data_IF_265499141869
#
_entry.id   IF_265499141869
#
_cell.length_a   1.000
_cell.length_b   1.000
_cell.length_c   1.000
_cell.angle_alpha   90.00
_cell.angle_beta   90.00
_cell.angle_gamma   90.00
#
_symmetry.space_group_name_H-M   'P 1'
#
loop_
_entity.id
_entity.type
_entity.pdbx_description
1 polymer ?
#
# COMPACT_ATOMS: atom_id res chain seq x y z
N UNK A 1 23.74 9.66 -7.51
CA UNK A 1 25.03 8.48 -7.74
C UNK A 1 25.52 8.02 -7.08
N UNK A 2 24.93 6.53 -6.82
CA UNK A 2 25.17 5.13 -5.60
C UNK A 2 26.21 4.47 -5.95
N UNK A 3 27.11 4.54 -4.90
CA UNK A 3 28.11 3.68 -5.27
C UNK A 3 28.03 2.23 -5.17
N UNK A 4 28.46 1.21 -6.16
CA UNK A 4 28.49 0.05 -6.17
C UNK A 4 28.62 -0.88 -4.84
N UNK A 5 29.04 -0.35 -4.02
CA UNK A 5 29.57 -0.39 -2.36
C UNK A 5 28.36 -0.81 -1.42
N UNK A 6 27.15 -0.23 -2.08
CA UNK A 6 25.98 -0.16 -1.23
C UNK A 6 25.31 -1.52 -1.62
N UNK A 7 25.17 -1.90 -2.58
CA UNK A 7 24.61 -3.03 -3.71
C UNK A 7 24.59 -4.15 -2.96
N UNK A 8 26.35 -4.15 -2.58
CA UNK A 8 26.73 -5.41 -2.03
C UNK A 8 26.65 -5.51 -0.98
N UNK A 9 26.14 -4.89 -0.12
CA UNK A 9 25.67 -4.96 1.54
C UNK A 9 24.19 -5.81 1.38
N UNK A 10 23.23 -5.32 0.27
CA UNK A 10 22.23 -6.22 0.30
C UNK A 10 21.53 -7.49 -0.19
N UNK A 11 22.87 -7.88 -1.47
CA UNK A 11 23.23 -9.18 -1.68
C UNK A 11 23.66 -10.02 -0.56
N UNK A 12 24.27 -9.22 0.56
CA UNK A 12 25.05 -10.18 1.60
C UNK A 12 24.24 -10.20 2.78
N UNK A 13 23.52 -9.60 3.11
CA UNK A 13 21.95 -9.75 3.83
C UNK A 13 21.33 -10.99 3.44
N UNK A 14 21.74 -12.34 3.55
CA UNK A 14 21.10 -12.82 3.26
C UNK A 14 19.97 -13.25 4.19
N UNK A 15 18.73 -12.66 4.12
CA UNK A 15 17.22 -13.19 5.19
C UNK A 15 17.73 -14.44 5.39
N UNK A 16 18.87 -15.72 5.74
CA UNK A 16 18.27 -17.02 5.76
C UNK A 16 18.55 -17.38 7.02
N UNK A 17 17.06 -17.49 7.15
CA UNK A 17 16.61 -18.08 8.25
C UNK A 17 15.82 -18.87 6.48
N UNK A 18 16.39 -20.52 6.66
CA UNK A 18 15.16 -21.29 6.65
C UNK A 18 13.35 -20.93 7.35
N UNK A 19 12.97 -20.90 7.22
CA UNK A 19 11.51 -21.07 8.05
C UNK A 19 11.20 -22.63 7.31
N UNK A 20 11.86 -23.53 8.17
CA UNK A 20 11.75 -24.62 8.68
C UNK A 20 9.76 -24.55 8.92
N UNK A 21 9.16 -25.67 8.51
CA UNK A 21 7.76 -25.61 8.36
C UNK A 21 7.86 -25.74 9.89
N UNK A 22 8.01 -24.98 10.85
CA UNK A 22 7.70 -25.50 12.78
C UNK A 22 6.37 -26.15 12.32
N UNK A 23 6.34 -27.21 13.60
CA UNK A 23 5.13 -28.06 13.08
C UNK A 23 4.06 -27.11 13.72
N UNK A 24 2.74 -27.86 13.36
CA UNK A 24 1.44 -27.22 13.81
C UNK A 24 1.06 -27.51 15.05
N UNK A 25 2.31 -27.06 15.88
CA UNK A 25 1.56 -26.86 17.08
C UNK A 25 0.98 -25.47 17.42
N UNK A 26 0.47 -25.59 18.55
CA UNK A 26 -0.55 -24.15 18.63
C UNK A 26 0.41 -23.29 19.61
N UNK A 27 0.95 -22.73 18.82
CA UNK A 27 1.89 -21.85 19.32
C UNK A 27 1.20 -20.24 19.11
N UNK A 28 0.67 -19.97 20.38
CA UNK A 28 0.38 -18.91 21.06
C UNK A 28 1.13 -17.43 20.40
N UNK A 29 0.75 -16.84 19.19
CA UNK A 29 1.56 -15.86 19.32
C UNK A 29 1.87 -14.59 20.29
N UNK A 30 3.20 -14.60 20.68
CA UNK A 30 2.66 -13.82 22.12
C UNK A 30 2.71 -11.88 21.39
N UNK A 31 2.40 -11.29 21.99
CA UNK A 31 2.44 -9.70 21.59
C UNK A 31 3.84 -8.95 21.03
N UNK A 32 4.38 -9.44 21.52
CA UNK A 32 5.55 -8.32 20.58
C UNK A 32 6.39 -9.29 19.62
N UNK A 33 5.79 -10.75 19.44
CA UNK A 33 5.54 -11.17 18.56
C UNK A 33 4.46 -10.48 17.51
N UNK A 34 3.67 -10.41 17.92
CA UNK A 34 2.39 -9.79 17.01
C UNK A 34 2.60 -8.49 16.76
N UNK A 35 2.77 -7.91 17.42
CA UNK A 35 4.21 -6.42 16.63
C UNK A 35 5.12 -6.62 16.09
N UNK A 36 5.88 -6.93 16.06
CA UNK A 36 6.95 -7.57 14.76
C UNK A 36 6.12 -7.93 13.25
N UNK A 37 5.35 -8.72 13.28
CA UNK A 37 4.55 -9.36 12.55
C UNK A 37 3.43 -8.38 11.65
N UNK A 38 2.52 -7.56 12.35
CA UNK A 38 2.69 -6.15 11.52
C UNK A 38 3.91 -5.31 10.77
N UNK A 39 4.47 -4.91 11.94
CA UNK A 39 5.30 -3.73 11.94
C UNK A 39 6.69 -3.89 11.59
N UNK A 40 7.14 -5.12 12.40
CA UNK A 40 8.96 -5.21 11.94
C UNK A 40 9.27 -6.40 11.05
N UNK A 41 9.83 -7.21 11.31
CA UNK A 41 10.58 -8.23 10.01
C UNK A 41 10.03 -9.86 10.70
N UNK A 42 8.76 -10.14 10.66
CA UNK A 42 8.12 -10.88 10.87
C UNK A 42 6.90 -11.16 9.69
N UNK A 43 6.74 -10.65 8.77
CA UNK A 43 5.46 -10.00 8.20
C UNK A 43 4.66 -11.77 7.85
N UNK A 44 5.29 -12.89 7.75
CA UNK A 44 4.76 -14.05 7.24
C UNK A 44 4.25 -15.03 8.47
N UNK A 45 4.54 -14.25 9.37
CA UNK A 45 3.84 -14.66 11.12
C UNK A 45 2.38 -15.38 10.94
N UNK A 46 2.02 -16.73 10.96
CA UNK A 46 0.90 -17.04 11.62
C UNK A 46 -0.34 -16.19 12.21
N UNK A 47 -0.85 -15.82 12.01
CA UNK A 47 -1.95 -15.04 13.06
C UNK A 47 -2.97 -15.57 13.59
N UNK A 48 -3.87 -16.87 12.72
CA UNK A 48 -4.84 -17.83 12.64
C UNK A 48 -5.37 -18.09 13.94
N UNK A 49 -4.35 -18.43 15.23
CA UNK A 49 -5.22 -18.50 16.41
C UNK A 49 -5.88 -16.82 17.20
N UNK A 50 -5.48 -15.74 16.34
CA UNK A 50 -5.73 -14.72 16.90
C UNK A 50 -8.22 -14.74 16.62
N UNK A 51 -8.61 -14.58 17.57
CA UNK A 51 -10.20 -15.02 17.46
C UNK A 51 -10.53 -13.37 17.88
N UNK A 52 -12.09 -13.07 17.68
CA UNK A 52 -13.01 -12.13 17.77
C UNK A 52 -13.00 -11.55 19.54
N UNK A 53 -12.38 -13.09 20.09
CA UNK A 53 -12.60 -12.74 21.50
C UNK A 53 -11.25 -12.57 22.38
N UNK A 54 -9.82 -12.00 21.68
CA UNK A 54 -8.98 -11.48 21.64
C UNK A 54 -9.27 -10.42 22.17
N UNK A 55 -8.40 -9.77 22.56
CA UNK A 55 -7.92 -8.08 23.10
C UNK A 55 -8.33 -6.99 21.87
N UNK A 56 -8.78 -6.61 21.84
CA UNK A 56 -9.08 -5.20 21.05
C UNK A 56 -7.79 -4.68 19.68
N UNK A 57 -6.50 -4.54 20.68
CA UNK A 57 -5.84 -4.06 19.79
C UNK A 57 -4.83 -5.39 19.29
N UNK A 58 -4.81 -6.89 19.88
CA UNK A 58 -4.46 -8.29 19.41
C UNK A 58 -5.48 -8.10 18.41
N UNK A 59 -6.65 -7.60 17.99
CA UNK A 59 -7.39 -8.31 16.86
C UNK A 59 -6.69 -7.40 15.67
N UNK A 60 -6.67 -5.98 15.64
CA UNK A 60 -6.24 -4.72 15.06
C UNK A 60 -5.06 -5.50 14.46
N UNK A 61 -4.02 -5.95 15.18
CA UNK A 61 -2.73 -5.78 14.77
C UNK A 61 -2.95 -7.12 14.08
N UNK A 62 -3.53 -8.04 14.19
CA UNK A 62 -3.88 -9.28 13.02
C UNK A 62 -4.34 -9.02 11.94
N UNK A 63 -5.16 -8.44 12.43
CA UNK A 63 -6.03 -7.53 10.87
C UNK A 63 -4.96 -6.91 9.65
N UNK A 64 -4.00 -6.39 10.58
CA UNK A 64 -2.90 -5.39 9.54
C UNK A 64 -2.26 -6.85 9.17
N UNK A 65 -1.63 -7.58 9.72
CA UNK A 65 -0.90 -9.19 9.35
C UNK A 65 -1.76 -9.89 8.16
N UNK A 66 -3.11 -9.54 8.18
CA UNK A 66 -4.05 -10.63 7.44
C UNK A 66 -3.97 -10.39 6.58
N UNK A 67 -4.44 -8.84 6.15
CA UNK A 67 -4.35 -7.91 5.40
C UNK A 67 -3.25 -7.67 4.38
N UNK A 68 -1.66 -7.82 5.10
CA UNK A 68 -1.04 -7.73 4.45
C UNK A 68 -0.34 -9.37 3.55
N UNK A 69 -1.00 -10.14 4.04
CA UNK A 69 -0.97 -11.56 3.54
C UNK A 69 -1.73 -11.70 2.46
N UNK A 70 -3.02 -10.60 2.02
CA UNK A 70 -3.92 -11.07 0.96
C UNK A 70 -5.16 -11.86 1.63
N UNK A 71 -5.24 -11.51 2.88
CA UNK A 71 -6.30 -12.69 3.36
C UNK A 71 -7.48 -11.89 4.03
N UNK A 72 -8.30 -10.77 3.41
CA UNK A 72 -9.15 -9.99 3.83
C UNK A 72 -10.37 -10.25 4.38
N UNK A 73 -10.18 -11.50 4.18
CA UNK A 73 -11.61 -12.08 4.54
C UNK A 73 -11.49 -11.85 6.51
N UNK A 74 -10.64 -12.93 6.71
CA UNK A 74 -10.10 -13.07 7.84
C UNK A 74 -9.90 -12.01 8.32
N UNK A 75 -9.33 -11.20 7.85
CA UNK A 75 -8.78 -9.36 8.55
C UNK A 75 -10.23 -9.01 8.73
N UNK A 76 -11.15 -8.80 8.27
CA UNK A 76 -12.74 -8.09 8.15
C UNK A 76 -13.02 -9.16 9.41
N UNK A 77 -13.44 -9.90 9.38
CA UNK A 77 -13.91 -10.85 10.72
C UNK A 77 -13.45 -10.21 12.32
N UNK A 78 -11.69 -10.02 11.99
CA UNK A 78 -11.39 -9.52 13.25
C UNK A 78 -11.59 -7.77 13.32
N UNK A 79 -11.57 -6.66 12.17
CA UNK A 79 -11.66 -5.55 12.04
C UNK A 79 -13.24 -5.12 12.52
N UNK A 80 -13.88 -5.53 11.52
CA UNK A 80 -15.17 -5.47 11.49
C UNK A 80 -15.99 -4.91 12.89
N UNK A 81 -16.09 -5.79 14.00
CA UNK A 81 -16.51 -5.64 15.15
C UNK A 81 -16.05 -3.82 15.81
N UNK A 82 -14.20 -3.65 15.29
CA UNK A 82 -13.52 -3.48 16.28
C UNK A 82 -14.03 -1.50 15.66
N UNK A 83 -14.61 -1.29 14.63
CA UNK A 83 -15.52 -0.32 13.98
C UNK A 83 -16.65 0.22 14.51
N UNK A 84 -17.16 -0.30 16.25
CA UNK A 84 -18.06 0.10 16.92
C UNK A 84 -17.68 -0.04 18.34
N UNK A 85 -16.54 -0.20 18.80
CA UNK A 85 -15.97 0.01 19.78
C UNK A 85 -15.79 1.18 20.62
N UNK A 86 -16.45 1.46 21.82
CA UNK A 86 -15.94 2.67 22.36
C UNK A 86 -14.50 3.42 22.78
N UNK A 87 -13.66 2.80 22.08
CA UNK A 87 -12.35 3.67 21.52
C UNK A 87 -12.05 4.29 20.30
N UNK A 88 -12.17 5.63 20.50
CA UNK A 88 -12.39 5.97 19.33
C UNK A 88 -11.06 5.93 18.22
N UNK A 89 -9.95 5.57 18.96
CA UNK A 89 -8.42 5.58 18.61
C UNK A 89 -8.31 4.19 17.65
N UNK A 90 -9.06 3.22 18.33
CA UNK A 90 -8.97 2.04 17.82
C UNK A 90 -10.15 1.81 16.87
N UNK A 91 -10.99 2.41 16.82
CA UNK A 91 -12.40 2.60 16.00
C UNK A 91 -11.94 3.05 14.66
N UNK A 92 -11.46 4.27 14.80
CA UNK A 92 -10.44 4.95 13.77
C UNK A 92 -9.35 3.81 12.63
N UNK A 93 -8.76 3.46 13.91
CA UNK A 93 -7.58 2.54 12.94
C UNK A 93 -8.16 1.24 12.72
N UNK A 94 -9.00 0.56 13.03
CA UNK A 94 -9.75 -0.50 12.39
C UNK A 94 -10.41 0.02 11.13
N UNK A 95 -11.24 1.05 11.03
CA UNK A 95 -11.75 1.79 9.93
C UNK A 95 -10.64 1.87 8.70
N UNK A 96 -9.71 2.61 8.85
CA UNK A 96 -8.70 2.46 8.25
C UNK A 96 -7.77 1.61 7.96
N UNK A 97 -7.83 0.60 8.44
CA UNK A 97 -7.31 -0.72 8.09
C UNK A 97 -8.22 -1.48 6.87
N UNK A 98 -9.27 -1.54 7.15
CA UNK A 98 -10.02 -1.69 6.32
C UNK A 98 -10.56 -1.04 5.36
N UNK A 99 -10.13 0.51 5.10
CA UNK A 99 -10.20 1.01 3.51
C UNK A 99 -9.09 1.18 3.11
N UNK A 100 -7.87 0.43 3.42
CA UNK A 100 -6.37 0.36 2.80
C UNK A 100 -6.98 -0.81 2.25
N UNK A 101 -7.45 -1.97 2.62
CA UNK A 101 -8.08 -3.42 1.87
C UNK A 101 -8.69 -2.90 0.90
N UNK A 102 -9.68 -2.34 1.17
CA UNK A 102 -10.93 -1.78 -0.16
C UNK A 102 -9.98 -0.97 -1.32
N UNK A 103 -8.65 -0.46 -0.66
CA UNK A 103 -7.91 0.36 -1.91
C UNK A 103 -7.10 -0.60 -2.58
N UNK A 104 -6.73 -1.87 -1.91
CA UNK A 104 -6.02 -2.51 -2.44
C UNK A 104 -6.51 -3.49 -3.72
N UNK A 105 -7.77 -3.62 -3.38
CA UNK A 105 -8.60 -3.84 -4.88
C UNK A 105 -9.69 -3.43 -5.28
N UNK A 106 -8.52 -1.87 -5.56
CA UNK A 106 -9.16 -0.48 -6.46
C UNK A 106 -9.97 -0.35 -5.92
N UNK A 107 -10.82 -0.12 -5.24
CA UNK A 107 -12.58 0.30 -4.33
C UNK A 107 -12.06 1.54 -3.61
N UNK A 108 -11.31 2.53 -4.68
CA UNK A 108 -11.18 3.70 -4.24
C UNK A 108 -12.45 4.75 -3.38
N UNK A 109 -13.30 4.54 -3.78
CA UNK A 109 -14.94 4.78 -3.70
C UNK A 109 -15.56 4.68 -2.20
N UNK A 110 -14.98 3.16 -1.83
CA UNK A 110 -15.41 2.57 -0.52
C UNK A 110 -14.32 2.64 0.25
N UNK A 111 -13.43 2.77 -0.29
CA UNK A 111 -12.17 2.96 0.92
C UNK A 111 -12.16 4.54 1.73
N UNK A 112 -12.48 5.72 0.89
CA UNK A 112 -12.53 6.79 1.08
C UNK A 112 -13.85 7.14 2.25
N UNK A 113 -14.57 6.38 2.16
CA UNK A 113 -16.01 6.20 3.04
C UNK A 113 -15.58 6.09 4.61
N UNK A 114 -14.77 5.05 4.21
CA UNK A 114 -13.90 3.96 5.71
C UNK A 114 -12.92 5.24 6.49
N UNK A 115 -12.06 5.59 5.53
CA UNK A 115 -10.99 7.01 6.12
C UNK A 115 -12.02 7.89 7.10
N UNK A 116 -13.14 8.38 6.02
CA UNK A 116 -13.90 9.56 6.30
C UNK A 116 -14.56 9.02 8.11
N UNK A 117 -15.62 7.78 7.85
CA UNK A 117 -15.76 7.75 9.13
C UNK A 117 -14.75 7.50 10.47
N UNK A 118 -12.96 6.94 10.26
CA UNK A 118 -12.53 6.89 10.94
C UNK A 118 -12.16 8.50 11.53
N UNK A 119 -12.02 9.80 10.94
CA UNK A 119 -11.99 11.03 11.52
C UNK A 119 -13.20 11.00 11.92
N UNK A 120 -14.52 10.34 11.64
CA UNK A 120 -15.54 10.19 12.48
C UNK A 120 -15.41 10.49 14.02
N UNK A 121 -14.80 8.68 14.10
CA UNK A 121 -14.48 8.47 15.05
C UNK A 121 -13.31 9.35 16.62
N UNK A 122 -12.73 9.75 15.57
CA UNK A 122 -11.46 10.96 16.40
C UNK A 122 -12.03 12.21 16.63
N UNK A 123 -13.12 12.29 16.04
CA UNK A 123 -14.11 13.95 16.43
C UNK A 123 -15.30 13.69 17.74
N UNK A 124 -14.80 12.36 18.40
CA UNK A 124 -15.86 11.55 19.53
C UNK A 124 -14.59 11.88 20.58
N UNK A 125 -13.55 12.28 20.79
CA UNK A 125 -12.63 12.46 22.08
C UNK A 125 -12.94 13.32 22.70
N UNK A 126 -12.70 13.23 24.18
CA UNK A 126 -12.73 13.66 25.05
C UNK A 126 -14.21 13.33 25.63
N UNK A 127 -14.65 12.38 25.19
CA UNK A 127 -16.30 12.12 26.15
C UNK A 127 -15.49 10.99 26.94
N UNK A 128 -15.78 10.41 28.02
CA UNK A 128 -15.51 9.81 29.47
C UNK A 128 -14.35 8.66 28.87
N UNK A 129 -13.31 8.61 29.25
CA UNK A 129 -12.49 7.61 28.24
C UNK A 129 -13.03 5.82 28.81
N UNK A 130 -12.89 4.89 28.22
CA UNK A 130 -12.57 3.51 28.42
C UNK A 130 -11.27 2.99 29.19
N UNK A 131 -11.73 2.61 29.97
CA UNK A 131 -10.56 2.15 31.22
C UNK A 131 -10.37 0.76 30.62
N UNK A 132 -9.32 1.16 30.30
CA UNK A 132 -8.28 -0.36 29.65
C UNK A 132 -7.29 -0.96 30.35
N UNK A 133 -7.46 -2.60 29.98
CA UNK A 133 -6.28 -2.80 31.27
C UNK A 133 -4.79 -2.42 31.05
N UNK A 134 -3.88 -3.14 31.67
CA UNK A 134 -2.11 -2.59 32.02
C UNK A 134 -1.98 -2.91 31.00
N UNK A 135 -2.41 -4.55 30.13
CA UNK A 135 -1.50 -4.71 29.28
C UNK A 135 -2.16 -4.69 27.62
N UNK A 136 -3.13 -3.95 27.75
CA UNK A 136 -4.01 -3.55 26.40
C UNK A 136 -3.39 -2.12 26.78
N UNK A 137 -3.06 -1.19 27.71
CA UNK A 137 -2.06 0.25 27.62
C UNK A 137 -0.77 -0.46 26.74
N UNK A 138 -0.12 -1.14 27.13
CA UNK A 138 1.53 -1.84 27.00
C UNK A 138 1.47 -2.06 25.46
N UNK A 139 0.70 -2.93 25.49
CA UNK A 139 0.73 -3.10 23.74
C UNK A 139 0.08 -2.69 22.67
N UNK A 140 -0.56 -1.46 23.36
CA UNK A 140 -1.37 -0.35 22.59
C UNK A 140 -0.24 0.79 22.32
N UNK A 141 0.98 1.41 23.03
CA UNK A 141 2.00 1.75 22.80
C UNK A 141 2.99 0.79 22.13
N UNK A 142 3.55 0.09 22.78
CA UNK A 142 4.13 -1.07 21.43
C UNK A 142 3.75 -0.91 19.97
N UNK A 143 2.67 -0.71 19.74
CA UNK A 143 1.81 -0.77 18.44
C UNK A 143 2.06 0.67 17.85
N UNK A 144 2.25 1.46 18.74
CA UNK A 144 1.88 2.86 18.20
C UNK A 144 0.58 3.37 17.85
N UNK A 145 -0.58 3.20 18.87
CA UNK A 145 -1.76 3.17 19.32
C UNK A 145 -1.60 4.87 19.49
N UNK A 146 -1.84 5.98 19.09
CA UNK A 146 -2.25 7.04 19.36
C UNK A 146 -3.13 7.92 18.37
N UNK A 147 -3.40 8.63 18.63
CA UNK A 147 -4.24 10.05 18.02
C UNK A 147 -4.04 10.32 16.88
N UNK A 148 -2.73 11.16 17.05
CA UNK A 148 -1.72 11.77 15.80
C UNK A 148 -1.77 10.24 14.88
N UNK A 149 -1.48 8.94 15.10
CA UNK A 149 -1.35 8.09 14.08
C UNK A 149 -2.50 7.46 13.56
N UNK A 150 -3.52 7.60 14.31
CA UNK A 150 -4.97 7.34 13.44
C UNK A 150 -5.42 8.70 13.18
N UNK A 151 -5.02 9.99 13.08
CA UNK A 151 -5.12 10.75 12.27
C UNK A 151 -4.94 10.89 10.95
N UNK A 152 -3.25 10.70 11.24
CA UNK A 152 -2.60 10.21 9.94
C UNK A 152 -2.60 9.10 8.97
N UNK A 153 -3.18 7.84 9.69
CA UNK A 153 -3.74 7.21 8.64
C UNK A 153 -4.68 7.17 7.91
N UNK A 154 -5.64 8.51 8.31
CA UNK A 154 -6.84 8.51 7.63
C UNK A 154 -7.07 9.71 6.62
N UNK A 155 -5.91 10.74 6.91
CA UNK A 155 -5.84 11.29 5.92
C UNK A 155 -4.82 11.20 5.08
N UNK A 156 -3.83 10.53 5.42
CA UNK A 156 -3.09 9.89 3.82
C UNK A 156 -3.85 9.19 3.15
N UNK A 157 -5.23 8.12 3.97
CA UNK A 157 -5.75 7.23 3.34
C UNK A 157 -6.73 7.94 2.34
N UNK A 158 -7.33 8.82 2.88
CA UNK A 158 -8.16 9.99 1.80
C UNK A 158 -7.51 10.89 0.60
N UNK A 159 -6.24 10.63 1.21
CA UNK A 159 -5.36 11.37 -0.52
C UNK A 159 -5.06 10.21 -1.01
N UNK A 160 -4.66 8.99 -0.73
CA UNK A 160 -4.15 7.99 -1.71
C UNK A 160 -5.67 7.56 -2.59
N UNK A 161 -6.68 8.10 -1.91
CA UNK A 161 -8.12 7.61 -2.58
C UNK A 161 -8.03 9.11 -3.66
N UNK A 162 -7.81 10.61 -2.87
CA UNK A 162 -7.93 11.09 -4.07
C UNK A 162 -6.95 11.56 -5.54
N UNK A 163 -6.13 10.04 -5.03
CA UNK A 163 -4.72 9.89 -5.70
C UNK A 163 -5.47 8.62 -7.36
N UNK A 164 -6.26 7.58 -6.62
CA UNK A 164 -6.97 6.55 -7.49
C UNK A 164 -8.70 6.85 -7.58
N UNK A 165 -8.94 8.47 -7.88
CA UNK A 165 -9.55 9.13 -8.34
C UNK A 165 -9.54 10.06 -9.57
N UNK A 166 -8.35 10.55 -9.12
CA UNK A 166 -7.96 11.70 -10.17
C UNK A 166 -8.05 13.26 -10.09
N UNK A 167 -7.95 13.16 -8.28
CA UNK A 167 -8.24 14.30 -7.50
C UNK A 167 -7.10 14.66 -6.89
N UNK A 168 -5.86 15.37 -8.06
CA UNK A 168 -4.78 15.27 -7.26
C UNK A 168 -4.31 16.59 -6.47
N UNK A 169 -5.01 17.42 -6.85
CA UNK A 169 -5.13 18.78 -5.72
C UNK A 169 -5.31 18.64 -4.28
N UNK A 170 -6.37 17.61 -4.27
CA UNK A 170 -6.97 17.57 -2.92
C UNK A 170 -6.31 16.72 -2.66
N UNK A 171 -5.57 15.48 -3.00
CA UNK A 171 -4.58 14.39 -2.35
C UNK A 171 -3.28 15.22 -2.06
N UNK A 172 -3.01 16.30 -2.52
CA UNK A 172 -2.01 17.48 -2.32
C UNK A 172 -2.25 18.17 -0.84
N UNK A 173 -3.54 18.86 -0.57
CA UNK A 173 -3.56 19.47 0.38
C UNK A 173 -4.07 18.36 1.32
N UNK A 174 -4.66 16.97 1.46
CA UNK A 174 -4.53 15.83 2.37
C UNK A 174 -3.22 15.59 3.16
N UNK A 175 -2.34 15.52 1.75
CA UNK A 175 -0.86 15.07 2.08
C UNK A 175 -0.24 16.00 3.26
N UNK A 176 -0.43 17.10 2.85
CA UNK A 176 0.39 18.48 4.01
C UNK A 176 -0.89 18.76 5.27
N UNK A 177 -1.63 18.05 5.09
CA UNK A 177 -2.82 17.68 6.51
C UNK A 177 -2.34 16.99 7.39
N UNK A 178 -1.56 15.64 6.41
CA UNK A 178 -0.84 14.53 7.10
C UNK A 178 0.52 14.91 7.76
N UNK A 179 1.43 15.55 6.51
CA UNK A 179 2.75 15.89 6.99
C UNK A 179 2.53 16.81 8.12
N UNK A 180 1.36 17.95 8.31
CA UNK A 180 1.28 19.10 10.09
C UNK A 180 1.27 17.84 11.38
N UNK A 181 0.56 16.67 10.88
CA UNK A 181 0.51 15.98 11.85
C UNK A 181 1.20 15.31 12.47
N UNK A 182 1.90 14.87 11.43
CA UNK A 182 3.56 14.36 11.40
C UNK A 182 4.35 15.43 12.27
N UNK A 183 3.91 16.88 12.14
CA UNK A 183 5.50 17.75 12.22
C UNK A 183 6.37 18.11 11.24
N UNK A 184 6.50 17.39 10.21
CA UNK A 184 7.10 17.49 9.05
C UNK A 184 7.23 19.04 8.58
N UNK A 185 6.82 19.75 9.00
CA UNK A 185 6.50 21.24 8.21
C UNK A 185 7.94 21.78 7.50
N UNK A 186 8.07 21.70 6.23
CA UNK A 186 9.11 22.30 6.09
C UNK A 186 9.28 23.85 6.70
N UNK A 187 10.62 23.87 7.61
CA UNK A 187 10.54 25.34 8.14
C UNK A 187 11.41 26.16 6.69
N UNK A 188 10.82 27.54 6.40
CA UNK A 188 11.32 28.21 5.59
C UNK A 188 12.63 28.13 5.78
N UNK A 189 13.64 28.12 4.78
CA UNK A 189 15.32 27.91 5.36
C UNK A 189 15.74 28.95 5.69
N UNK A 190 15.98 28.75 7.05
CA UNK A 190 17.09 29.72 7.78
C UNK A 190 18.21 29.59 7.58
N UNK A 191 18.82 30.57 6.81
CA UNK A 191 20.10 30.51 6.31
C UNK A 191 21.42 30.04 7.86
N UNK A 192 21.83 29.54 8.29
CA UNK A 192 22.35 29.32 9.40
C UNK A 192 23.47 28.59 9.41
N UNK A 193 24.49 28.97 10.29
CA UNK A 193 26.28 29.05 9.70
C UNK A 193 26.68 27.48 9.82
N UNK A 194 27.43 27.16 9.72
CA UNK A 194 27.96 25.51 9.98
C UNK A 194 28.16 25.49 11.70
N UNK A 195 28.16 24.78 12.51
CA UNK A 195 28.22 24.42 13.85
C UNK A 195 29.47 23.19 14.03
N UNK A 196 30.45 23.08 14.43
CA UNK A 196 31.65 22.26 14.61
C UNK A 196 31.08 20.81 15.18
N UNK A 197 31.35 19.85 14.89
CA UNK A 197 31.15 18.29 15.14
C UNK A 197 32.48 17.90 15.88
N UNK A 198 31.96 17.97 17.43
CA UNK A 198 33.04 16.94 18.40
C UNK A 198 32.68 15.19 18.38
N UNK A 199 33.70 15.11 18.39
CA UNK A 199 33.77 13.45 19.43
C UNK A 199 33.13 12.26 19.57
N UNK A 200 33.69 11.19 18.84
CA UNK A 200 33.29 9.72 18.69
C UNK A 200 33.84 9.25 20.09
N UNK A 201 32.73 8.53 20.87
CA UNK A 201 33.18 7.34 21.48
C UNK A 201 32.02 6.37 21.48
N UNK A 202 33.20 5.23 21.43
CA UNK A 202 32.53 3.87 21.32
C UNK A 202 31.87 2.85 22.19
N UNK A 203 30.81 2.50 21.47
CA UNK A 203 29.74 1.32 22.41
C UNK A 203 28.57 1.50 21.17
N UNK A 204 28.84 -0.08 20.58
CA UNK A 204 28.14 -0.25 19.52
C UNK A 204 26.59 0.41 19.67
N UNK A 205 25.50 0.77 19.14
CA UNK A 205 24.44 1.48 19.27
C UNK A 205 23.30 0.25 19.79
N UNK A 206 22.63 0.59 20.65
CA UNK A 206 21.11 -0.07 20.63
C UNK A 206 20.70 0.37 19.38
N UNK A 207 19.72 -0.61 19.16
CA UNK A 207 18.51 -0.33 18.16
C UNK A 207 18.14 0.94 18.43
N UNK A 208 18.77 1.98 17.15
CA UNK A 208 18.03 3.56 17.21
C UNK A 208 16.42 3.23 17.77
N UNK A 209 15.78 4.41 18.35
CA UNK A 209 14.63 4.54 18.85
C UNK A 209 14.20 4.44 17.93
N UNK A 210 12.86 4.20 17.26
CA UNK A 210 12.41 3.91 15.89
C UNK A 210 12.03 5.47 15.93
N UNK A 211 12.20 6.29 14.70
CA UNK A 211 11.63 7.59 14.73
C UNK A 211 10.04 8.15 14.76
N UNK A 212 9.30 8.71 16.23
CA UNK A 212 8.29 8.69 16.19
C UNK A 212 7.42 8.78 15.13
N UNK A 213 6.22 8.34 15.42
CA UNK A 213 5.23 7.71 13.83
C UNK A 213 6.26 7.63 12.32
N UNK A 214 7.48 7.12 12.47
CA UNK A 214 7.91 6.42 11.10
C UNK A 214 6.95 5.87 10.37
N UNK A 215 6.27 5.28 10.38
CA UNK A 215 4.68 4.49 10.17
C UNK A 215 3.80 5.30 8.72
N UNK A 216 3.82 6.28 9.43
CA UNK A 216 2.56 7.74 9.25
C UNK A 216 3.74 8.45 7.94
N UNK A 217 5.30 8.85 8.35
CA UNK A 217 6.15 9.38 7.48
C UNK A 217 6.73 8.21 6.00
N UNK A 218 6.43 7.17 6.19
CA UNK A 218 6.63 6.32 5.32
C UNK A 218 5.32 5.73 4.24
N UNK A 219 4.31 6.32 5.18
CA UNK A 219 3.16 5.84 3.80
C UNK A 219 2.93 7.34 3.49
N UNK A 220 3.53 8.77 3.70
CA UNK A 220 3.80 9.82 3.13
C UNK A 220 3.88 9.97 2.21
N UNK A 221 5.47 9.49 2.41
CA UNK A 221 6.13 9.28 1.08
C UNK A 221 5.62 8.71 -0.09
N UNK A 222 5.07 7.51 0.52
CA UNK A 222 4.06 6.91 -0.95
C UNK A 222 3.24 7.39 -1.24
N UNK A 223 2.64 7.99 -0.46
CA UNK A 223 1.39 8.95 -1.27
C UNK A 223 2.04 9.71 -1.97
N UNK A 224 2.80 11.05 -1.46
CA UNK A 224 3.73 11.77 -2.30
C UNK A 224 4.29 11.46 -3.36
N UNK A 225 4.68 10.01 -3.49
CA UNK A 225 5.51 9.63 -4.85
C UNK A 225 4.28 9.45 -5.99
N UNK A 226 3.28 8.66 -5.10
CA UNK A 226 1.73 8.20 -6.30
C UNK A 226 1.16 9.80 -6.68
N UNK A 227 1.22 10.76 -5.78
CA UNK A 227 0.95 12.14 -6.48
C UNK A 227 1.72 12.76 -7.40
N UNK A 228 2.92 12.53 -7.54
CA UNK A 228 3.96 13.35 -8.04
C UNK A 228 3.80 12.20 -9.24
N UNK A 229 3.60 10.39 -9.54
CA UNK A 229 3.10 9.87 -10.76
C UNK A 229 2.22 10.57 -11.45
N UNK A 230 1.12 10.83 -10.96
CA UNK A 230 -0.32 11.11 -11.18
C UNK A 230 -0.41 13.03 -11.77
N UNK A 231 0.30 13.22 -11.43
CA UNK A 231 0.98 14.55 -11.90
C UNK A 231 1.56 14.29 -13.13
N UNK A 232 2.31 13.33 -13.73
CA UNK A 232 3.09 13.15 -14.74
C UNK A 232 5.11 14.21 -14.37
N UNK A 233 5.02 13.67 -12.98
CA UNK A 233 6.34 14.21 -12.58
C UNK A 233 7.17 13.15 -12.01
N UNK A 234 7.37 12.08 -12.75
CA UNK A 234 7.79 10.89 -12.09
C UNK A 234 9.01 11.01 -11.74
N UNK A 235 10.42 12.13 -11.83
CA UNK A 235 11.59 12.47 -11.52
C UNK A 235 11.29 12.79 -9.71
N UNK A 236 10.10 13.50 -9.78
CA UNK A 236 9.72 14.18 -8.29
C UNK A 236 9.55 12.87 -7.49
N UNK A 237 9.01 11.93 -7.94
CA UNK A 237 8.22 11.02 -7.13
C UNK A 237 9.22 9.95 -6.68
N UNK A 238 10.78 9.67 -7.53
CA UNK A 238 11.70 9.08 -7.38
C UNK A 238 12.62 9.62 -5.75
N UNK A 239 12.65 11.09 -5.12
CA UNK A 239 13.92 11.09 -4.12
C UNK A 239 12.47 10.82 -2.55
N UNK A 240 10.93 10.95 -3.12
CA UNK A 240 10.28 10.40 -2.26
C UNK A 240 9.77 8.85 -1.57
N UNK A 241 9.71 8.45 -2.91
CA UNK A 241 9.75 6.67 -2.23
C UNK A 241 11.08 6.92 -1.93
N UNK A 242 12.69 7.06 -2.06
CA UNK A 242 14.03 6.77 -1.85
C UNK A 242 14.14 6.98 -0.74
N UNK A 243 13.27 7.93 -0.19
CA UNK A 243 13.45 8.28 1.77
C UNK A 243 12.10 7.71 2.29
N UNK A 244 11.35 6.92 1.74
CA UNK A 244 10.16 6.40 2.13
C UNK A 244 10.93 5.10 2.70
N UNK A 245 11.37 4.19 1.85
CA UNK A 245 12.22 3.24 1.86
C UNK A 245 13.58 2.88 2.56
N UNK A 246 14.44 4.31 2.50
CA UNK A 246 15.39 4.71 3.67
C UNK A 246 15.17 4.30 4.93
N UNK A 247 13.72 5.37 5.05
CA UNK A 247 13.14 5.24 6.97
C UNK A 247 12.27 3.92 6.85
N UNK A 248 11.94 3.09 6.24
CA UNK A 248 11.44 1.78 6.21
C UNK A 248 12.29 0.55 6.59
N UNK A 249 13.61 0.65 6.09
CA UNK A 249 14.77 -0.27 6.12
C UNK A 249 15.30 0.63 7.71
N UNK A 250 15.61 1.43 7.82
CA UNK A 250 16.23 1.82 9.92
C UNK A 250 14.74 1.47 10.55
N UNK A 251 13.73 1.46 10.38
CA UNK A 251 12.63 0.94 11.03
C UNK A 251 12.82 -1.09 10.97
N UNK A 252 13.28 -1.56 10.20
CA UNK A 252 13.17 -3.14 10.54
C UNK A 252 11.64 -3.11 9.73
N UNK A 253 11.39 -2.94 8.86
CA UNK A 253 10.07 -2.88 8.93
C UNK A 253 9.61 -3.62 7.64
N UNK A 254 9.97 -4.94 7.37
CA UNK A 254 9.91 -5.73 5.99
C UNK A 254 8.64 -5.45 5.17
N UNK A 255 7.48 -5.42 5.13
CA UNK A 255 6.28 -5.02 4.48
C UNK A 255 6.88 -4.24 3.85
N UNK A 256 6.69 -2.84 4.86
CA UNK A 256 7.59 -1.83 4.63
C UNK A 256 8.14 -1.21 3.20
N UNK A 257 9.42 -1.45 3.66
CA UNK A 257 10.53 -1.80 2.93
C UNK A 257 10.31 -2.17 1.60
N UNK A 258 9.33 -3.88 1.24
CA UNK A 258 9.16 -4.21 -0.04
C UNK A 258 8.05 -3.70 -0.36
N UNK A 259 7.08 -2.67 0.13
CA UNK A 259 6.14 -1.71 -0.42
C UNK A 259 7.18 -0.36 -1.13
N UNK A 260 8.01 -0.27 -0.25
CA UNK A 260 8.94 1.79 -0.64
C UNK A 260 9.41 0.93 -1.91
N UNK A 261 10.02 0.01 -1.91
CA UNK A 261 10.78 -0.34 -3.41
C UNK A 261 10.23 -0.63 -4.71
N UNK A 262 8.84 -1.18 -4.50
CA UNK A 262 7.74 -1.42 -5.74
C UNK A 262 7.12 0.23 -5.75
N UNK A 263 7.48 0.73 -4.78
CA UNK A 263 6.63 2.35 -5.29
C UNK A 263 7.96 2.86 -5.99
N UNK A 264 8.95 2.66 -5.47
CA UNK A 264 10.16 3.31 -5.71
C UNK A 264 10.60 2.84 -7.41
N UNK A 265 10.41 1.41 -7.57
CA UNK A 265 10.91 0.74 -8.90
C UNK A 265 9.78 1.34 -9.65
N UNK A 266 8.26 1.35 -9.67
CA UNK A 266 7.62 1.94 -10.36
C UNK A 266 7.78 3.43 -10.75
N UNK A 267 8.41 4.36 -10.29
CA UNK A 267 9.22 5.95 -10.24
C UNK A 267 10.20 5.88 -10.93
N UNK A 268 10.94 4.86 -11.15
CA UNK A 268 11.98 4.80 -11.75
C UNK A 268 11.81 4.31 -13.39
N UNK A 269 10.84 3.16 -13.51
CA UNK A 269 9.82 2.78 -14.32
C UNK A 269 9.50 3.88 -15.07
N UNK A 270 8.72 4.54 -15.02
CA UNK A 270 7.62 6.25 -15.32
C UNK A 270 8.62 6.90 -15.89
N UNK A 271 9.79 7.45 -14.92
CA UNK A 271 10.86 8.72 -15.01
C UNK A 271 11.69 8.17 -16.39
N UNK A 272 12.32 6.59 -16.28
CA UNK A 272 12.96 6.55 -17.64
C UNK A 272 12.38 5.93 -18.93
N UNK A 273 10.75 5.98 -18.80
CA UNK A 273 10.02 6.05 -19.68
C UNK A 273 9.77 7.28 -20.58
N UNK A 274 9.62 8.43 -19.62
CA UNK A 274 9.76 9.86 -19.82
C UNK A 274 10.94 10.02 -20.89
N UNK A 275 11.96 9.51 -20.45
CA UNK A 275 13.61 10.33 -21.24
C UNK A 275 13.42 9.74 -22.10
N UNK A 276 12.76 8.19 -22.25
CA UNK A 276 13.32 7.43 -23.56
C UNK A 276 12.25 8.09 -24.81
N UNK A 277 11.54 8.71 -24.34
CA UNK A 277 10.52 8.86 -25.16
C UNK A 277 10.47 10.42 -25.77
N UNK A 278 11.45 10.73 -25.27
CA UNK A 278 12.28 12.59 -25.79
C UNK A 278 13.09 12.73 -26.53
N UNK A 279 13.21 11.19 -27.29
CA UNK A 279 14.14 10.64 -28.65
C UNK A 279 13.33 10.73 -30.16
N UNK A 280 11.87 10.80 -30.12
CA UNK A 280 10.88 10.59 -30.97
C UNK A 280 10.69 12.15 -31.80
N UNK A 281 11.44 12.61 -31.65
CA UNK A 281 11.00 13.94 -32.27
C UNK A 281 11.37 13.90 -34.08
N UNK A 282 9.78 14.29 -34.61
CA UNK A 282 9.61 14.50 -36.15
C UNK A 282 11.29 15.28 -37.04
N UNK A 283 11.92 14.72 -38.10
CA UNK A 283 12.85 15.06 -38.51
C UNK A 283 12.16 16.55 -39.10
N UNK A 284 13.02 17.66 -37.94
CA UNK A 284 13.22 19.03 -38.67
C UNK A 284 12.76 20.18 -37.25
N UNK A 285 14.13 20.49 -36.49
CA UNK A 285 14.06 21.29 -35.53
C UNK A 285 15.04 21.35 -34.56
N UNK A 286 16.27 22.51 -34.96
CA UNK A 286 17.51 22.69 -34.49
C UNK A 286 17.79 22.04 -32.55
N UNK A 287 18.46 21.19 -32.34
CA UNK A 287 18.85 19.90 -31.04
C UNK A 287 19.53 21.54 -30.69
N UNK A 288 18.91 21.93 -29.46
CA UNK A 288 19.85 22.14 -28.42
C UNK A 288 20.31 21.62 -27.41
N UNK A 289 21.83 21.55 -26.58
CA UNK A 289 22.60 20.85 -25.79
C UNK A 289 21.70 19.49 -25.79
N UNK A 290 21.34 18.20 -25.49
CA UNK A 290 21.69 17.02 -24.59
C UNK A 290 22.53 17.27 -23.72
N UNK A 291 21.92 17.51 -22.43
CA UNK A 291 22.93 17.03 -20.96
C UNK A 291 23.06 15.57 -21.04
N UNK A 292 24.62 15.36 -21.34
CA UNK A 292 25.37 14.23 -21.34
C UNK A 292 24.51 13.32 -19.86
N UNK A 293 24.83 14.43 -18.79
CA UNK A 293 24.24 13.62 -17.39
C UNK A 293 22.97 13.27 -17.38
N UNK A 294 21.68 13.71 -17.66
CA UNK A 294 20.47 13.54 -18.27
C UNK A 294 20.51 11.92 -18.86
N UNK A 295 20.94 12.14 -19.90
CA UNK A 295 20.91 10.91 -20.54
C UNK A 295 21.90 9.80 -19.77
N UNK A 296 22.93 10.06 -19.26
CA UNK A 296 23.56 8.53 -18.63
C UNK A 296 22.67 8.57 -17.03
N UNK A 297 21.89 9.18 -16.72
CA UNK A 297 21.09 8.86 -15.66
C UNK A 297 19.66 8.24 -16.48
N UNK A 298 19.27 8.27 -16.81
CA UNK A 298 18.05 7.23 -17.93
C UNK A 298 18.37 6.38 -18.18
N UNK A 299 19.64 5.84 -18.73
CA UNK A 299 20.18 4.80 -18.79
C UNK A 299 20.56 3.64 -17.75
N UNK A 300 20.06 4.08 -16.26
CA UNK A 300 20.74 3.62 -15.22
C UNK A 300 19.61 3.06 -14.80
N UNK A 301 18.31 3.56 -14.99
CA UNK A 301 16.89 3.38 -14.29
C UNK A 301 16.25 2.43 -14.41
N UNK A 302 16.26 1.86 -15.94
CA UNK A 302 15.00 0.83 -16.14
C UNK A 302 16.23 -0.43 -15.79
N UNK A 303 17.18 -0.81 -15.63
CA UNK A 303 17.89 -1.80 -15.27
C UNK A 303 17.78 -1.88 -13.74
N UNK A 304 17.84 -0.40 -12.75
CA UNK A 304 17.85 -0.83 -11.76
C UNK A 304 16.30 -1.06 -11.28
N UNK A 305 15.27 -0.34 -11.76
CA UNK A 305 13.63 -0.71 -11.34
C UNK A 305 13.33 -1.91 -12.06
N UNK A 306 14.33 -2.93 -12.99
CA UNK A 306 13.58 -4.45 -13.15
C UNK A 306 14.75 -4.80 -11.84
N UNK A 307 15.87 -5.02 -11.43
CA UNK A 307 16.30 -5.31 -10.26
C UNK A 307 15.52 -5.29 -8.98
N UNK A 308 15.39 -4.11 -8.75
CA UNK A 308 14.18 -4.05 -7.62
C UNK A 308 12.70 -4.46 -7.87
N UNK A 309 12.27 -4.65 -8.86
CA UNK A 309 11.10 -5.53 -8.90
C UNK A 309 11.20 -6.70 -8.51
N UNK A 310 11.70 -7.45 -9.57
CA UNK A 310 12.55 -8.93 -9.13
C UNK A 310 12.87 -8.63 -7.85
N UNK A 311 13.24 -8.46 -7.35
CA UNK A 311 13.67 -8.39 -5.66
C UNK A 311 13.06 -8.32 -5.00
N UNK A 312 11.79 -7.36 -4.93
CA UNK A 312 10.40 -7.75 -4.74
C UNK A 312 9.96 -8.74 -4.97
N UNK A 313 9.13 -9.12 -5.99
CA UNK A 313 8.84 -10.47 -6.33
C UNK A 313 9.43 -11.57 -5.54
N UNK A 314 10.59 -12.30 -5.41
CA UNK A 314 11.52 -12.87 -4.59
C UNK A 314 10.95 -13.35 -3.06
N UNK A 315 11.13 -11.82 -2.32
CA UNK A 315 11.38 -11.65 -0.83
C UNK A 315 9.18 -11.52 -1.01
N UNK A 316 8.76 -10.80 -1.59
CA UNK A 316 7.23 -10.92 -1.13
C UNK A 316 6.71 -12.82 -1.25
N UNK A 317 7.15 -13.72 -2.18
CA UNK A 317 6.76 -14.70 -2.18
C UNK A 317 7.20 -15.64 -1.06
N UNK A 318 8.58 -15.52 -0.66
CA UNK A 318 9.02 -16.54 0.33
C UNK A 318 8.40 -15.74 2.16
N UNK A 319 8.04 -14.64 2.19
CA UNK A 319 7.36 -13.60 3.10
C UNK A 319 5.88 -14.55 3.04
N UNK A 320 5.39 -14.55 2.18
CA UNK A 320 3.63 -14.80 2.12
C UNK A 320 2.70 -13.75 2.02
N UNK A 321 3.43 -12.70 1.42
CA UNK A 321 3.07 -10.72 0.61
C UNK A 321 2.18 -11.19 -0.44
N UNK A 322 1.34 -11.85 -0.59
CA UNK A 322 0.99 -12.20 -2.06
C UNK A 322 -0.25 -11.10 -2.51
N UNK A 323 -0.55 -9.95 -1.80
CA UNK A 323 -1.04 -8.64 -1.65
C UNK A 323 0.17 -7.80 -2.51
N UNK A 324 1.39 -8.14 -2.58
CA UNK A 324 2.32 -7.06 -3.31
C UNK A 324 2.76 -7.39 -4.64
N UNK A 325 3.27 -9.38 -4.46
CA UNK A 325 3.13 -9.75 -5.51
C UNK A 325 2.28 -10.09 -7.02
N UNK A 326 1.08 -9.93 -7.01
CA UNK A 326 0.78 -9.17 -8.63
C UNK A 326 0.60 -7.89 -8.61
N UNK A 327 0.89 -6.71 -8.21
CA UNK A 327 0.78 -5.24 -9.09
C UNK A 327 2.71 -4.87 -9.21
N UNK A 328 3.04 -5.95 -8.53
CA UNK A 328 5.09 -5.77 -8.78
C UNK A 328 5.31 -6.89 -10.24
N UNK A 329 4.67 -7.57 -10.29
CA UNK A 329 5.24 -8.60 -11.40
C UNK A 329 3.95 -7.70 -12.62
N UNK A 330 2.89 -7.00 -12.43
CA UNK A 330 2.42 -6.76 -13.57
C UNK A 330 3.12 -5.31 -13.97
N UNK A 331 3.68 -4.60 -13.08
CA UNK A 331 4.42 -3.53 -13.36
C UNK A 331 6.04 -4.28 -14.08
N UNK A 332 6.89 -5.17 -13.58
CA UNK A 332 7.86 -5.50 -13.83
C UNK A 332 7.65 -6.14 -15.55
N UNK A 333 6.36 -6.78 -15.87
CA UNK A 333 5.94 -7.25 -16.92
C UNK A 333 5.99 -6.53 -17.89
N UNK A 334 6.00 -5.20 -17.78
CA UNK A 334 6.45 -3.92 -19.12
C UNK A 334 7.13 -3.74 -19.34
N UNK A 335 8.45 -4.40 -18.62
CA UNK A 335 10.05 -3.71 -18.55
C UNK A 335 10.86 -5.19 -18.69
N UNK A 336 10.44 -6.13 -18.57
CA UNK A 336 10.76 -7.71 -19.02
C UNK A 336 10.28 -7.75 -20.14
N UNK A 337 10.62 -8.19 -21.64
CA UNK A 337 10.20 -8.46 -22.40
C UNK A 337 9.81 -10.23 -22.92
N UNK A 338 10.61 -10.74 -22.26
CA UNK A 338 11.17 -11.94 -22.86
C UNK A 338 10.67 -12.87 -21.57
N UNK A 339 10.40 -12.43 -20.23
CA UNK A 339 9.82 -12.83 -19.20
C UNK A 339 8.00 -12.54 -18.84
N UNK A 340 7.73 -11.33 -20.09
CA UNK A 340 6.06 -10.85 -19.43
C UNK A 340 5.31 -11.93 -19.32
N UNK A 341 5.13 -12.99 -20.14
CA UNK A 341 3.97 -13.53 -19.99
C UNK A 341 4.01 -15.00 -18.65
N UNK A 342 5.26 -15.16 -17.90
CA UNK A 342 5.64 -15.85 -17.06
C UNK A 342 4.86 -14.82 -15.94
N UNK A 343 5.53 -13.03 -15.99
CA UNK A 343 4.94 -11.93 -14.81
C UNK A 343 3.63 -12.34 -14.52
N UNK A 344 3.01 -12.13 -16.22
CA UNK A 344 1.54 -12.00 -16.18
C UNK A 344 0.85 -13.12 -15.47
N UNK A 345 1.55 -14.88 -15.71
CA UNK A 345 1.01 -15.63 -15.33
C UNK A 345 1.10 -15.41 -13.48
N UNK A 346 1.85 -15.43 -13.18
CA UNK A 346 2.59 -14.77 -11.78
C UNK A 346 1.29 -14.42 -10.91
N UNK A 347 1.16 -12.78 -11.54
CA UNK A 347 -0.11 -11.76 -11.39
C UNK A 347 -1.15 -12.34 -11.30
N UNK A 348 -1.54 -12.78 -12.26
CA UNK A 348 -2.99 -13.75 -12.27
C UNK A 348 -2.98 -14.78 -11.37
N UNK A 349 -2.14 -15.46 -10.98
CA UNK A 349 -2.02 -16.45 -9.54
C UNK A 349 -2.30 -15.54 -8.43
N UNK A 350 -1.53 -14.77 -8.17
CA UNK A 350 -1.67 -13.78 -6.75
C UNK A 350 -2.48 -13.37 -6.45
N UNK A 351 -3.51 -12.84 -7.86
CA UNK A 351 -4.56 -12.14 -7.58
C UNK A 351 -6.00 -13.08 -7.02
N UNK A 352 -5.92 -13.92 -8.24
CA UNK A 352 -7.05 -14.92 -7.84
C UNK A 352 -6.94 -15.87 -6.24
N UNK A 353 -5.40 -15.96 -5.75
CA UNK A 353 -5.77 -16.20 -5.00
C UNK A 353 -6.04 -15.07 -3.49
N UNK A 354 -5.20 -13.81 -3.50
CA UNK A 354 -6.13 -12.82 -3.02
C UNK A 354 -7.68 -12.25 -2.95
N UNK A 355 -7.97 -12.64 -4.55
CA UNK A 355 -9.45 -12.43 -4.38
C UNK A 355 -10.69 -13.49 -3.71
N UNK A 356 -9.86 -15.26 -3.95
CA UNK A 356 -10.45 -16.15 -2.76
C UNK A 356 -10.37 -15.84 -1.83
N UNK A 357 -9.13 -15.58 -1.10
CA UNK A 357 -9.21 -14.95 0.80
C UNK A 357 -10.28 -13.46 0.87
N UNK A 358 -10.41 -12.79 -0.50
CA UNK A 358 -11.46 -11.75 -0.35
C UNK A 358 -12.79 -12.24 0.65
N UNK A 359 -13.63 -10.61 1.69
CA UNK A 359 -14.66 -11.23 2.00
C UNK A 359 -15.22 -10.49 0.48
N UNK A 360 -16.83 -11.19 0.32
CA UNK A 360 -18.23 -10.83 -0.92
C UNK A 360 -18.16 -9.04 -0.98
N UNK A 361 -17.97 -8.01 -0.19
CA UNK A 361 -17.81 -6.83 -0.76
C UNK A 361 -16.21 -6.54 -1.16
N UNK A 362 -15.11 -7.35 -1.01
CA UNK A 362 -14.25 -6.78 -1.92
C UNK A 362 -14.31 -7.56 -2.91
N UNK A 363 -14.36 -8.89 -2.93
CA UNK A 363 -14.80 -9.35 -4.70
C UNK A 363 -15.69 -8.49 -5.34
N UNK A 364 -16.61 -7.95 -5.07
CA UNK A 364 -17.53 -6.97 -6.00
C UNK A 364 -16.55 -6.14 -6.13
N UNK A 365 -16.23 -5.35 -5.31
CA UNK A 365 -15.10 -4.25 -5.45
C UNK A 365 -14.19 -4.27 -6.55
N UNK A 366 -13.55 -5.63 -6.22
CA UNK A 366 -12.41 -6.12 -7.40
C UNK A 366 -13.22 -6.07 -9.08
N UNK A 367 -14.34 -6.94 -9.26
CA UNK A 367 -14.46 -7.27 -10.35
C UNK A 367 -15.61 -5.72 -10.84
N UNK A 368 -15.67 -4.64 -10.20
CA UNK A 368 -15.92 -3.66 -10.63
C UNK A 368 -15.27 -2.14 -10.92
N UNK A 369 -14.16 -2.75 -10.10
CA UNK A 369 -12.67 -1.85 -10.12
C UNK A 369 -12.20 -1.20 -11.80
N UNK A 370 -11.42 -0.54 -11.60
CA UNK A 370 -11.17 0.03 -13.04
C UNK A 370 -9.74 -0.08 -13.33
N UNK A 371 -9.03 -0.36 -11.71
CA UNK A 371 -7.96 -0.28 -11.44
C UNK A 371 -7.24 -2.03 -11.24
N UNK A 372 -8.62 -2.80 -11.36
CA UNK A 372 -8.10 -4.36 -11.31
C UNK A 372 -8.20 -4.92 -13.22
N UNK A 373 -6.84 -5.20 -13.60
CA UNK A 373 -7.42 -6.01 -15.23
C UNK A 373 -8.50 -7.07 -15.47
N UNK A 374 -9.10 -7.03 -16.40
CA UNK A 374 -10.21 -7.78 -16.28
C UNK A 374 -9.74 -8.71 -16.99
N UNK A 375 -8.76 -8.70 -17.74
CA UNK A 375 -8.16 -10.05 -18.36
C UNK A 375 -7.56 -11.27 -16.68
N UNK A 376 -7.17 -10.75 -15.87
CA UNK A 376 -6.66 -11.22 -14.57
C UNK A 376 -7.83 -11.62 -13.91
N UNK A 377 -9.08 -11.47 -14.32
CA UNK A 377 -10.30 -11.89 -13.49
C UNK A 377 -11.18 -12.72 -14.04
N UNK A 378 -11.36 -12.67 -15.44
CA UNK A 378 -11.76 -13.62 -16.10
C UNK A 378 -10.66 -14.51 -17.69
N UNK A 379 -11.02 -15.34 -17.80
CA UNK A 379 -10.42 -15.93 -18.91
C UNK A 379 -10.46 -15.92 -20.26
N UNK A 380 -9.69 -15.47 -21.06
CA UNK A 380 -10.30 -15.04 -22.29
C UNK A 380 -10.94 -13.57 -22.92
N UNK A 381 -10.64 -12.54 -21.85
CA UNK A 381 -10.94 -11.16 -22.41
C UNK A 381 -10.35 -10.31 -22.48
N UNK A 382 -9.67 -10.06 -24.07
CA UNK A 382 -8.96 -9.05 -24.25
C UNK A 382 -9.06 -8.09 -22.70
N UNK A 383 -7.58 -7.78 -22.53
CA UNK A 383 -7.31 -6.85 -21.55
C UNK A 383 -8.39 -5.26 -21.92
N UNK A 384 -8.88 -4.99 -20.95
CA UNK A 384 -9.17 -3.70 -20.85
C UNK A 384 -8.96 -2.47 -21.77
N UNK A 385 -9.17 -2.54 -22.91
CA UNK A 385 -8.55 -1.92 -24.28
C UNK A 385 -8.26 -0.75 -23.72
N UNK A 386 -7.11 -0.04 -23.26
CA UNK A 386 -6.57 1.31 -23.07
C UNK A 386 -5.15 0.73 -22.16
N UNK A 387 -3.83 0.18 -22.82
CA UNK A 387 -2.60 0.75 -22.29
C UNK A 387 -2.60 -0.35 -20.79
N UNK A 388 -1.83 -1.35 -20.45
CA UNK A 388 -1.14 -1.98 -19.61
C UNK A 388 -0.78 -0.65 -18.47
N UNK A 389 0.22 0.28 -19.26
CA UNK A 389 0.56 1.30 -18.86
C UNK A 389 -0.48 2.25 -17.61
N UNK A 390 -1.01 1.70 -16.89
CA UNK A 390 -2.25 2.66 -16.37
C UNK A 390 -2.62 2.29 -15.02
N UNK A 391 -2.12 1.25 -14.22
CA UNK A 391 -2.23 0.80 -12.86
C UNK A 391 -1.86 1.45 -11.62
N UNK A 392 -0.71 2.23 -12.25
CA UNK A 392 -0.24 3.69 -11.02
C UNK A 392 -0.03 4.76 -11.19
N UNK A 393 -0.20 5.28 -12.59
CA UNK A 393 -0.05 6.58 -13.48
C UNK A 393 -1.34 7.21 -14.07
N UNK A 394 -2.35 6.85 -14.45
CA UNK A 394 -3.25 7.24 -15.02
C UNK A 394 -4.29 7.77 -13.90
N UNK A 395 -5.58 8.40 -13.92
CA UNK A 395 -6.11 8.73 -13.42
C UNK A 395 -7.64 7.77 -13.99
N UNK A 396 -8.31 7.35 -12.81
CA UNK A 396 -9.83 6.40 -13.21
C UNK A 396 -10.14 7.16 -14.64
N UNK A 397 -10.55 6.43 -15.56
CA UNK A 397 -11.07 6.57 -17.17
C UNK A 397 -12.61 7.16 -16.53
N UNK A 398 -12.53 8.05 -17.15
CA UNK A 398 -14.46 8.82 -17.51
C UNK A 398 -15.45 8.22 -17.27
N UNK A 399 -15.50 6.86 -17.38
CA UNK A 399 -16.65 5.92 -17.21
C UNK A 399 -16.32 5.13 -16.41
N UNK A 400 -17.29 5.01 -15.17
CA UNK A 400 -17.27 3.93 -14.41
C UNK A 400 -18.11 3.33 -15.12
N UNK A 401 -18.00 1.75 -15.42
CA UNK A 401 -18.54 0.93 -15.76
C UNK A 401 -19.82 0.91 -14.87
N UNK A 402 -20.86 1.26 -15.67
CA UNK A 402 -22.48 0.65 -15.02
C UNK A 402 -22.55 -0.57 -15.79
N UNK A 403 -22.70 -1.32 -14.62
CA UNK A 403 -23.23 -2.76 -15.02
C UNK A 403 -25.15 -2.62 -15.45
N UNK A 404 -25.41 -2.96 -15.79
CA UNK A 404 -27.05 -3.17 -16.38
C UNK A 404 -27.85 -3.07 -15.05
N UNK A 405 -28.04 -2.35 -14.58
CA UNK A 405 -29.22 -2.49 -13.91
C UNK A 405 -30.08 -4.09 -13.92
N UNK A 406 -30.14 -4.87 -13.00
CA UNK A 406 -31.42 -6.05 -13.00
C UNK A 406 -32.79 -5.00 -13.20
N UNK A 407 -33.54 -6.05 -14.60
CA UNK A 407 -34.70 -5.39 -14.96
C UNK A 407 -35.35 -6.60 -14.15
N UNK A 408 -35.85 -5.81 -12.82
CA UNK A 408 -36.98 -6.29 -11.89
C UNK A 408 -37.96 -6.34 -12.97
N UNK A 409 -38.42 -6.87 -13.51
CA UNK A 409 -40.04 -7.62 -13.97
C UNK A 409 -40.34 -8.75 -13.49
N UNK A 410 -41.16 -8.07 -11.89
CA UNK A 410 -41.37 -9.32 -11.05
C UNK A 410 -42.39 -10.23 -12.07
N UNK A 411 -42.15 -11.27 -11.75
CA UNK A 411 -43.28 -12.23 -11.73
C UNK A 411 -44.57 -11.61 -10.98
N UNK A 412 -45.65 -11.47 -12.26
CA UNK A 412 -47.21 -10.97 -12.22
C UNK A 412 -47.51 -12.86 -12.18
N UNK A 413 -48.00 -13.47 -10.84
CA UNK A 413 -48.93 -14.33 -10.47
C UNK A 413 -49.97 -14.06 -11.20
N UNK A 414 -50.77 -14.45 -12.12
CA UNK A 414 -51.73 -14.60 -12.32
C UNK A 414 -52.72 -15.46 -11.80
N UNK A 415 -53.63 -14.98 -11.06
CA UNK A 415 -54.88 -15.41 -10.20
C UNK A 415 -56.26 -14.93 -11.25
N UNK A 416 -56.73 -16.14 -11.50
CA UNK A 416 -57.72 -16.39 -12.82
C UNK A 416 -58.81 -15.36 -12.61
N UNK A 417 -59.56 -15.15 -13.76
CA UNK A 417 -61.48 -14.80 -13.57
C UNK A 417 -61.64 -15.93 -14.43
N UNK A 418 -62.69 -16.36 -14.60
CA UNK A 418 -63.15 -17.85 -15.40
C UNK A 418 -64.86 -16.64 -16.45
N UNK A 419 -64.61 -17.32 -17.83
CA UNK A 419 -65.98 -17.71 -18.60
C UNK A 419 -65.97 -16.26 -19.29
N UNK A 420 -66.45 -16.30 -20.69
CA UNK A 420 -67.55 -16.81 -21.02
C UNK A 420 -67.54 -16.13 -22.68
N UNK A 421 -67.22 -17.41 -23.57
CA UNK A 421 -67.46 -17.31 -25.19
C UNK A 421 -69.26 -16.89 -25.40
N UNK A 422 -69.98 -16.37 -26.36
CA UNK A 422 -69.66 -17.49 -27.43
C UNK A 422 -68.17 -17.32 -28.59
#
# INVERSE_FOLDING_TARGET
>A
MWGESQWLWWVGVQFTRSVRAVGQDDVVIDDASLVRAAFGDLPGADVSAISPADRPTRRWLAGVVLGAQGRYAAAATLLGPLRAVRDPVLASLAASTLAAHRRQLGGHVAARRLDAEALTHLAQLGRPGVTRSVEELVLAEAAGVTESAARVDALLGLAADAVGLGRVDEARRLLAAAERELGLERQPERRGRPGRRGGAGETGPPPLPQPADWRGQVRAGWVGAEIELAAGRAEAAVPLAEAAGRLARTAGAARHVLKSDLVLGTALAVAGQAESGIGEVVAGSTVVGRDEDAAGSAIARLPTCIALLGCVLNHTVDLGLLSLVWPAALVLAQHAPDESAELLDWANNALSCVLRAADPIGRRIAAASPWVPSALLHSGEPPNAAGWAKFLTDKAPDRVKVGAQASDRGCGTSLGCRKESP
#
